data_IF_712710824267
#
_entry.id   IF_712710824267
#
_cell.length_a   1.000
_cell.length_b   1.000
_cell.length_c   1.000
_cell.angle_alpha   90.00
_cell.angle_beta   90.00
_cell.angle_gamma   90.00
#
_symmetry.space_group_name_H-M   'P 1'
#
loop_
_entity.id
_entity.type
_entity.pdbx_description
1 polymer ?
#
# COMPACT_ATOMS: atom_id res chain seq x y z
N UNK A 1 -6.79 24.77 -5.94
CA UNK A 1 -5.48 25.01 -5.12
C UNK A 1 -4.96 23.79 -4.53
N UNK A 2 -4.08 23.60 -5.28
CA UNK A 2 -2.71 22.46 -4.76
C UNK A 2 -2.36 22.73 -3.33
N UNK A 3 -2.44 21.87 -2.28
CA UNK A 3 -1.88 21.99 -1.07
C UNK A 3 -0.63 21.51 -0.98
N UNK A 4 0.18 21.88 0.03
CA UNK A 4 1.73 21.62 -0.54
C UNK A 4 1.53 20.11 0.43
N UNK A 5 2.43 18.90 -0.42
CA UNK A 5 2.36 17.35 0.03
C UNK A 5 2.86 17.34 0.96
N UNK A 6 1.88 16.51 1.89
CA UNK A 6 2.06 16.30 3.33
C UNK A 6 2.95 14.95 3.91
N UNK A 7 4.43 15.30 4.61
CA UNK A 7 5.30 14.03 5.09
C UNK A 7 4.92 13.33 4.80
N UNK A 8 5.49 11.66 4.87
CA UNK A 8 4.72 10.42 5.26
C UNK A 8 4.70 10.43 6.70
N UNK A 9 5.71 11.31 7.66
CA UNK A 9 5.49 10.82 9.24
C UNK A 9 4.54 11.72 9.57
N UNK A 10 4.21 12.65 9.10
CA UNK A 10 2.97 13.23 9.21
C UNK A 10 1.52 12.52 9.24
N UNK A 11 1.99 11.80 8.00
CA UNK A 11 0.37 10.96 7.43
C UNK A 11 0.46 9.92 8.21
N UNK A 12 1.58 9.13 9.06
CA UNK A 12 2.04 8.39 9.89
C UNK A 12 1.09 8.88 11.43
N UNK A 13 1.49 9.84 11.36
CA UNK A 13 1.22 10.48 12.85
C UNK A 13 -0.66 10.92 13.13
N UNK A 14 -0.94 11.73 11.91
CA UNK A 14 -2.37 11.91 11.71
C UNK A 14 -3.39 10.30 12.01
N UNK A 15 -2.94 9.59 11.10
CA UNK A 15 -3.13 8.19 11.66
C UNK A 15 -3.07 7.57 12.68
N UNK A 16 -2.01 7.76 13.78
CA UNK A 16 -1.98 7.05 15.22
C UNK A 16 -3.04 7.92 15.84
N UNK A 17 -2.95 9.37 15.71
CA UNK A 17 -3.61 10.43 16.54
C UNK A 17 -5.31 9.81 16.11
N UNK A 18 -5.72 9.60 15.25
CA UNK A 18 -7.06 8.84 14.83
C UNK A 18 -7.46 7.45 15.63
N UNK A 19 -6.57 6.77 15.77
CA UNK A 19 -6.31 6.09 16.59
C UNK A 19 -6.80 5.93 17.84
N UNK A 20 -5.93 7.03 18.31
CA UNK A 20 -5.54 7.23 20.08
C UNK A 20 -7.15 7.79 20.37
N UNK A 21 -7.34 8.78 19.69
CA UNK A 21 -8.95 9.20 20.08
C UNK A 21 -9.69 8.80 20.11
N UNK A 22 -9.88 7.28 19.81
CA UNK A 22 -10.48 6.29 19.77
C UNK A 22 -10.82 5.09 21.13
N UNK A 23 -9.36 5.41 21.40
CA UNK A 23 -8.91 4.18 22.20
C UNK A 23 -8.64 2.90 21.64
N UNK A 24 -8.32 2.69 20.44
CA UNK A 24 -8.61 1.40 19.58
C UNK A 24 -7.04 0.41 19.56
N UNK A 25 -6.00 1.74 20.05
CA UNK A 25 -4.57 0.91 20.15
C UNK A 25 -4.80 -0.69 20.82
N UNK A 26 -5.61 -0.58 22.20
CA UNK A 26 -5.95 -1.85 22.69
C UNK A 26 -6.16 -3.30 21.72
N UNK A 27 -6.99 -2.71 20.56
CA UNK A 27 -7.40 -3.83 19.54
C UNK A 27 -6.40 -4.22 18.58
N UNK A 28 -5.00 -3.15 18.19
CA UNK A 28 -4.31 -3.06 17.10
C UNK A 28 -2.84 -3.69 17.58
N UNK A 29 -3.18 -5.46 17.76
CA UNK A 29 -2.26 -6.18 18.23
C UNK A 29 -1.54 -6.40 16.75
N UNK A 30 0.11 -6.77 16.63
CA UNK A 30 0.36 -7.31 14.98
C UNK A 30 -0.21 -8.19 14.62
N UNK A 31 -0.60 -9.45 14.72
CA UNK A 31 -1.54 -9.92 14.85
C UNK A 31 -2.75 -9.45 13.65
N UNK A 32 -3.52 -8.43 14.70
CA UNK A 32 -5.08 -8.19 13.55
C UNK A 32 -4.83 -6.88 13.04
N UNK A 33 -3.70 -6.48 13.62
CA UNK A 33 -3.14 -5.17 12.00
C UNK A 33 -2.79 -6.01 10.77
N UNK A 34 -2.08 -7.02 10.69
CA UNK A 34 -1.74 -7.75 10.01
C UNK A 34 -2.57 -8.54 9.12
N UNK A 35 -3.85 -8.94 9.72
CA UNK A 35 -5.56 -9.66 9.28
C UNK A 35 -6.01 -8.45 8.64
N UNK A 36 -5.96 -6.96 9.11
CA UNK A 36 -7.00 -6.18 8.47
C UNK A 36 -6.21 -5.71 7.21
N UNK A 37 -5.33 -5.63 7.12
CA UNK A 37 -4.20 -5.28 6.15
C UNK A 37 -4.75 -6.02 4.57
N UNK A 38 -4.69 -7.26 5.06
CA UNK A 38 -5.33 -8.26 3.97
C UNK A 38 -6.44 -8.34 3.63
N UNK A 39 -7.56 -8.19 4.49
CA UNK A 39 -8.98 -7.43 4.16
C UNK A 39 -9.06 -6.79 3.37
N UNK A 40 -8.47 -5.72 3.90
CA UNK A 40 -8.96 -4.16 2.95
C UNK A 40 -8.22 -4.34 1.40
N UNK A 41 -6.97 -5.48 1.28
CA UNK A 41 -6.24 -5.37 0.13
C UNK A 41 -7.21 -6.78 -0.80
N UNK A 42 -8.18 -7.51 -0.12
CA UNK A 42 -8.90 -8.08 -0.61
C UNK A 42 -9.93 -7.19 -1.25
N UNK A 43 -10.61 -6.41 -0.35
CA UNK A 43 -11.93 -5.22 -0.39
C UNK A 43 -11.42 -4.44 -2.23
N UNK A 44 -9.71 -4.11 -1.68
CA UNK A 44 -9.49 -3.56 -3.11
C UNK A 44 -9.51 -4.39 -4.69
N UNK A 45 -9.47 -6.09 -4.23
CA UNK A 45 -9.34 -7.01 -5.20
C UNK A 45 -10.73 -7.32 -5.81
N UNK A 46 -11.80 -6.82 -4.93
CA UNK A 46 -13.14 -7.23 -5.23
C UNK A 46 -13.65 -6.36 -5.92
N UNK A 47 -13.29 -5.08 -6.22
CA UNK A 47 -13.09 -3.89 -7.17
C UNK A 47 -12.93 -4.27 -8.60
N UNK A 48 -12.56 -4.94 -8.93
CA UNK A 48 -12.31 -5.66 -10.08
C UNK A 48 -12.50 -7.01 -10.60
N UNK A 49 -13.41 -7.87 -9.34
CA UNK A 49 -13.19 -8.72 -9.56
C UNK A 49 -14.80 -9.56 -10.68
N UNK A 50 -14.41 -9.78 -11.63
CA UNK A 50 -15.06 -10.97 -12.67
C UNK A 50 -15.19 -10.08 -13.40
N UNK A 51 -14.54 -8.68 -14.10
CA UNK A 51 -14.26 -8.16 -14.96
C UNK A 51 -12.98 -8.13 -16.01
N UNK A 52 -13.56 -8.05 -17.37
CA UNK A 52 -12.59 -8.05 -18.05
C UNK A 52 -11.58 -6.15 -17.90
N UNK A 53 -10.20 -6.31 -18.52
CA UNK A 53 -9.46 -5.12 -18.28
C UNK A 53 -10.24 -3.59 -18.96
N UNK A 54 -10.71 -4.31 -20.40
CA UNK A 54 -11.70 -3.29 -21.07
C UNK A 54 -12.81 -2.80 -19.83
N UNK A 55 -13.71 -3.61 -19.41
CA UNK A 55 -14.36 -3.21 -18.19
C UNK A 55 -13.68 -2.30 -16.95
N UNK A 56 -12.63 -2.79 -16.57
CA UNK A 56 -11.95 -1.99 -15.52
C UNK A 56 -11.44 -0.51 -16.09
N UNK A 57 -11.52 -0.37 -17.48
CA UNK A 57 -10.82 0.79 -17.63
C UNK A 57 -11.78 1.74 -18.34
N UNK A 58 -12.85 1.08 -18.21
CA UNK A 58 -14.43 1.81 -18.61
C UNK A 58 -14.70 2.44 -17.14
N UNK A 59 -14.74 1.30 -16.37
CA UNK A 59 -15.39 1.90 -14.54
C UNK A 59 -14.42 3.03 -14.03
N UNK A 60 -12.99 2.92 -14.36
CA UNK A 60 -11.92 4.16 -14.45
C UNK A 60 -12.31 4.77 -14.25
N UNK A 61 -12.94 5.27 -15.29
CA UNK A 61 -13.47 6.85 -15.86
C UNK A 61 -14.19 7.63 -15.55
N UNK A 62 -15.23 6.85 -14.45
CA UNK A 62 -16.15 7.05 -13.59
C UNK A 62 -15.66 7.49 -12.34
N UNK A 63 -15.56 9.10 -12.55
CA UNK A 63 -14.87 9.38 -10.88
C UNK A 63 -15.48 9.19 -9.38
N UNK A 64 -16.78 8.45 -9.37
CA UNK A 64 -17.41 7.71 -8.16
C UNK A 64 -16.42 6.43 -7.75
N UNK A 65 -16.48 5.71 -8.50
CA UNK A 65 -15.83 4.34 -8.78
C UNK A 65 -14.32 4.20 -8.68
N UNK A 66 -13.56 5.18 -9.14
CA UNK A 66 -11.78 5.96 -8.65
C UNK A 66 -11.92 6.40 -7.48
N UNK A 67 -12.91 6.86 -7.14
CA UNK A 67 -12.81 7.27 -5.76
C UNK A 67 -13.09 6.08 -4.81
N UNK A 68 -13.86 5.06 -5.37
CA UNK A 68 -14.15 3.76 -4.57
C UNK A 68 -13.08 2.83 -4.37
N UNK A 69 -11.94 3.08 -5.20
CA UNK A 69 -11.19 2.19 -5.44
C UNK A 69 -9.54 2.70 -4.50
N UNK A 70 -9.60 4.38 -4.57
CA UNK A 70 -8.80 5.63 -3.80
C UNK A 70 -9.02 5.36 -2.31
N UNK A 71 -10.44 4.82 -1.87
CA UNK A 71 -10.76 4.77 -0.36
C UNK A 71 -9.89 3.36 0.35
N UNK A 72 -10.09 2.61 -1.09
CA UNK A 72 -9.71 0.94 -0.58
C UNK A 72 -8.64 0.74 -0.08
N UNK A 73 -7.38 1.81 -1.57
CA UNK A 73 -5.97 1.98 -1.56
C UNK A 73 -5.67 2.45 -0.05
N UNK A 74 -6.05 3.62 0.41
CA UNK A 74 -5.73 4.58 1.74
C UNK A 74 -5.98 3.43 2.55
N UNK A 75 -7.29 2.59 2.77
CA UNK A 75 -7.35 1.85 3.93
C UNK A 75 -6.23 0.81 4.03
N UNK A 76 -5.32 0.02 2.75
CA UNK A 76 -4.57 -1.01 3.22
C UNK A 76 -3.32 -0.17 3.31
N UNK A 77 -3.02 1.05 2.98
CA UNK A 77 -1.69 1.70 3.52
C UNK A 77 -1.85 2.43 4.65
N UNK A 78 -2.97 2.76 5.50
CA UNK A 78 -3.27 2.87 6.74
C UNK A 78 -3.04 2.13 7.64
N UNK A 79 -3.54 0.57 7.61
CA UNK A 79 -3.39 -0.22 7.95
C UNK A 79 -1.70 -0.84 8.05
N UNK A 80 -1.33 -0.73 7.15
CA UNK A 80 0.62 -0.81 6.96
C UNK A 80 1.14 0.22 7.78
N UNK A 81 0.60 1.38 7.90
CA UNK A 81 1.20 2.55 8.68
C UNK A 81 0.84 2.17 10.51
N UNK A 82 -0.35 2.16 10.36
CA UNK A 82 -0.35 1.32 12.25
C UNK A 82 0.04 0.45 12.92
N UNK A 83 0.36 -0.99 11.66
CA UNK A 83 1.52 -2.20 11.97
C UNK A 83 2.90 -1.51 11.77
N UNK A 84 3.26 -0.67 11.33
CA UNK A 84 4.36 0.12 11.24
C UNK A 84 5.02 0.57 12.86
N UNK A 85 3.94 1.57 13.37
CA UNK A 85 4.05 2.11 14.26
C UNK A 85 3.90 1.53 15.27
N UNK A 86 3.48 0.37 15.80
CA UNK A 86 3.16 -0.82 16.40
C UNK A 86 4.10 -1.44 16.79
N UNK A 87 5.08 -1.77 15.88
CA UNK A 87 6.17 -2.58 15.92
C UNK A 87 7.60 -1.86 15.87
N UNK A 88 7.27 -0.34 15.99
CA UNK A 88 8.61 0.37 16.12
C UNK A 88 9.51 0.96 15.17
N UNK A 89 8.27 0.74 13.40
CA UNK A 89 9.31 0.71 12.64
C UNK A 89 9.26 1.58 11.37
N UNK A 90 10.16 3.10 11.37
CA UNK A 90 10.36 3.79 10.44
C UNK A 90 10.23 3.11 9.02
N UNK A 91 8.78 3.37 8.74
CA UNK A 91 7.82 3.21 7.21
C UNK A 91 8.57 3.72 6.06
N UNK A 92 9.38 5.13 6.15
CA UNK A 92 10.29 5.76 5.43
C UNK A 92 11.44 5.06 5.49
N UNK A 93 11.91 4.95 6.57
CA UNK A 93 13.54 4.33 5.98
C UNK A 93 13.12 2.90 5.61
N UNK A 94 12.08 2.07 6.00
CA UNK A 94 11.70 0.47 5.54
C UNK A 94 11.64 0.52 4.08
N UNK A 95 10.85 1.86 3.09
CA UNK A 95 10.57 1.91 2.13
C UNK A 95 11.48 2.12 1.43
N UNK A 96 12.67 2.70 2.00
CA UNK A 96 13.84 3.68 1.21
C UNK A 96 14.79 2.41 0.97
N UNK A 97 15.27 1.48 2.25
CA UNK A 97 16.16 0.24 2.54
C UNK A 97 15.33 -0.88 1.92
N UNK A 98 14.16 -1.11 1.59
CA UNK A 98 13.84 -2.10 0.24
C UNK A 98 13.73 -1.40 -0.79
N UNK A 99 13.86 -0.26 -1.25
CA UNK A 99 13.96 -0.17 -2.86
C UNK A 99 14.90 -0.14 -3.47
N UNK A 100 16.01 0.21 -2.27
CA UNK A 100 17.51 -0.24 -2.65
C UNK A 100 17.83 -1.81 -2.54
N UNK A 101 17.77 -2.48 -1.95
CA UNK A 101 17.09 -3.64 -2.45
C UNK A 101 16.68 -4.34 -3.67
N UNK A 102 15.66 -3.91 -3.86
CA UNK A 102 14.81 -4.09 -5.09
C UNK A 102 15.73 -3.98 -6.45
N UNK A 103 16.20 -2.46 -6.26
CA UNK A 103 17.07 -2.38 -7.18
C UNK A 103 18.08 -2.79 -7.65
N UNK A 104 18.89 -3.57 -6.44
CA UNK A 104 20.28 -4.53 -6.69
C UNK A 104 19.33 -6.11 -7.11
N UNK A 105 18.44 -6.21 -7.01
CA UNK A 105 17.63 -7.50 -7.53
C UNK A 105 17.31 -6.93 -8.78
N UNK A 106 16.96 -6.59 -9.05
CA UNK A 106 15.81 -6.10 -11.02
C UNK A 106 17.04 -4.71 -11.24
N UNK A 107 18.03 -5.36 -11.81
CA UNK A 107 19.16 -3.90 -12.33
C UNK A 107 17.94 -4.08 -13.62
N UNK A 108 18.57 -2.77 -14.02
CA UNK A 108 17.45 -1.73 -15.07
C UNK A 108 17.84 -2.83 -16.32
N UNK A 109 18.99 -3.31 -16.49
CA UNK A 109 19.77 -3.74 -17.63
C UNK A 109 18.89 -5.06 -18.16
N UNK A 110 18.33 -5.98 -17.11
CA UNK A 110 17.75 -7.27 -16.94
C UNK A 110 16.36 -7.04 -17.02
N UNK A 111 15.81 -5.90 -15.98
CA UNK A 111 14.38 -6.39 -15.90
C UNK A 111 13.48 -5.04 -16.59
N UNK A 112 14.09 -4.50 -17.65
CA UNK A 112 13.47 -3.65 -18.77
C UNK A 112 12.19 -4.22 -19.60
N UNK A 113 11.29 -4.11 -19.52
CA UNK A 113 10.40 -4.29 -20.48
C UNK A 113 9.93 -5.72 -20.03
N UNK A 114 10.26 -6.64 -18.97
CA UNK A 114 9.65 -7.46 -18.79
C UNK A 114 9.33 -7.73 -17.39
N UNK A 115 8.28 -8.69 -16.85
CA UNK A 115 7.66 -8.48 -15.24
C UNK A 115 8.26 -10.40 -14.80
N UNK A 116 9.42 -10.88 -14.99
CA UNK A 116 10.34 -12.22 -14.73
C UNK A 116 10.61 -11.81 -12.88
N UNK A 117 10.59 -12.33 -12.24
CA UNK A 117 11.05 -12.77 -11.12
C UNK A 117 12.74 -12.70 -11.34
N UNK A 118 13.26 -12.10 -10.23
CA UNK A 118 14.63 -11.40 -10.10
C UNK A 118 15.75 -12.85 -10.32
N UNK A 119 14.85 -14.12 -9.83
CA UNK A 119 15.33 -15.24 -10.03
C UNK A 119 15.41 -15.60 -11.20
N UNK A 120 14.96 -15.36 -12.03
CA UNK A 120 14.42 -15.90 -13.61
C UNK A 120 15.29 -14.84 -14.49
N UNK A 121 16.03 -13.79 -13.87
CA UNK A 121 16.73 -12.95 -14.94
C UNK A 121 18.13 -12.53 -14.76
N UNK A 122 18.50 -13.79 -13.85
CA UNK A 122 20.11 -13.84 -13.93
C UNK A 122 20.53 -15.77 -14.60
N UNK A 123 19.31 -16.53 -14.67
CA UNK A 123 19.88 -17.80 -15.59
C UNK A 123 19.43 -17.48 -17.30
N UNK A 124 19.09 -16.41 -18.01
CA UNK A 124 19.48 -16.18 -19.35
C UNK A 124 20.65 -15.46 -19.88
#
# INVERSE_FOLDING_TARGET
>A
MNQPPVPLADLVAAVCRFRDARDWAQFHTPKNLAAATAIEAAELQERFLWQTDAEVDRDLADPAKLAGVSDEIADVVMFAMLLADRLGIDLAEAITTKLAANERKYPVALARGNARKYTDLRDG
#
